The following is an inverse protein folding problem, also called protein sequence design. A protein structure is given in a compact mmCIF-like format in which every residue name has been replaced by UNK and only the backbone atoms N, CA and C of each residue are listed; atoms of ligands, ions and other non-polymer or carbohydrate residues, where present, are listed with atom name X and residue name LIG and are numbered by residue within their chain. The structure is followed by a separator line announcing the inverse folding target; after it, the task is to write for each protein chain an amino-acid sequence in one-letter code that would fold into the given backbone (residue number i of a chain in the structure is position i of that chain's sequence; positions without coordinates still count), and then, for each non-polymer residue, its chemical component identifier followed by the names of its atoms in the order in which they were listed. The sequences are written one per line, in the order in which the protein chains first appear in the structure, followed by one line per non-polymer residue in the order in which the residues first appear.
data_IF_132764636706
#
_entry.id   IF_132764636706
#
_cell.length_a   1.000
_cell.length_b   1.000
_cell.length_c   1.000
_cell.angle_alpha   90.00
_cell.angle_beta   90.00
_cell.angle_gamma   90.00
#
_symmetry.space_group_name_H-M   'P 1'
#
loop_
_entity.id
_entity.type
_entity.pdbx_description
1 polymer ?
#
# COMPACT_ATOMS: atom_id res chain seq x y z
N UNK A 1 0.25 5.22 4.98
CA UNK A 1 -1.22 5.58 4.41
C UNK A 1 -2.18 5.07 6.01
N UNK A 2 -3.52 5.87 6.32
CA UNK A 2 -4.12 5.91 8.05
C UNK A 2 -5.07 4.97 8.02
N UNK A 3 -5.83 5.24 6.56
CA UNK A 3 -7.20 5.31 6.96
C UNK A 3 -7.36 3.17 6.66
N UNK A 4 -6.77 2.96 6.23
CA UNK A 4 -6.86 1.46 5.81
C UNK A 4 -6.52 0.80 7.36
N UNK A 5 -5.45 1.23 7.84
CA UNK A 5 -5.13 1.02 9.47
C UNK A 5 -6.59 0.99 10.52
N UNK A 6 -7.04 2.31 10.19
CA UNK A 6 -8.44 2.63 11.34
C UNK A 6 -9.39 1.38 10.84
N UNK A 7 -9.56 1.24 9.94
CA UNK A 7 -10.59 0.30 9.22
C UNK A 7 -9.98 -0.96 9.67
N UNK A 8 -9.09 -1.75 10.16
CA UNK A 8 -8.72 -2.99 10.19
C UNK A 8 -9.13 -3.06 11.54
N UNK A 9 -9.39 -2.24 12.72
CA UNK A 9 -9.46 -2.24 14.56
C UNK A 9 -11.00 -2.72 13.93
N UNK A 10 -12.08 -2.36 12.99
CA UNK A 10 -13.69 -3.33 13.08
C UNK A 10 -13.22 -4.24 13.56
N UNK A 11 -11.85 -5.28 12.88
CA UNK A 11 -11.71 -6.86 12.79
C UNK A 11 -11.86 -6.64 11.61
N UNK A 12 -12.06 -6.55 10.05
CA UNK A 12 -12.30 -6.12 9.59
C UNK A 12 -10.85 -7.04 8.89
N UNK A 13 -11.37 -8.14 7.71
CA UNK A 13 -9.98 -9.00 6.78
C UNK A 13 -9.47 -7.95 6.29
N UNK A 14 -7.74 -7.75 6.32
CA UNK A 14 -7.26 -6.51 5.45
C UNK A 14 -6.87 -7.71 4.38
N UNK A 15 -7.11 -7.39 3.04
CA UNK A 15 -6.56 -8.11 2.32
C UNK A 15 -5.47 -6.97 1.19
N UNK A 16 -4.76 -7.61 0.96
CA UNK A 16 -3.34 -6.57 -0.27
C UNK A 16 -4.55 -7.22 -1.39
N UNK A 17 -4.08 -6.04 -2.38
CA UNK A 17 -4.57 -6.48 -3.56
C UNK A 17 -3.84 -5.73 -4.84
N UNK A 18 -3.76 -6.54 -6.12
CA UNK A 18 -3.06 -5.70 -6.98
C UNK A 18 -3.92 -6.72 -8.47
N UNK A 19 -3.79 -5.50 -9.65
CA UNK A 19 -4.35 -6.29 -10.88
C UNK A 19 -3.10 -6.14 -12.17
N UNK A 20 -2.94 -7.37 -12.41
CA UNK A 20 -1.58 -7.08 -13.63
C UNK A 20 -2.33 -6.94 -14.43
N UNK A 21 -2.26 -6.26 -15.71
CA UNK A 21 -2.75 -6.19 -16.76
C UNK A 21 -1.60 -6.64 -17.49
N UNK A 22 -2.36 -7.72 -18.56
CA UNK A 22 -1.65 -9.03 -19.31
C UNK A 22 -1.55 -7.86 -20.62
N UNK A 23 -0.69 -8.36 -21.66
CA UNK A 23 -0.23 -8.19 -22.81
C UNK A 23 -1.58 -7.50 -23.84
N UNK A 24 -1.31 -7.35 -25.17
CA UNK A 24 -2.38 -6.96 -26.14
C UNK A 24 -3.64 -7.09 -25.95
N UNK A 25 -4.16 -6.19 -24.93
CA UNK A 25 -6.06 -6.36 -23.92
C UNK A 25 -6.17 -8.34 -23.41
N UNK A 26 -5.29 -8.63 -23.19
CA UNK A 26 -5.76 -9.86 -22.55
C UNK A 26 -6.33 -9.99 -21.32
N UNK A 27 -6.94 -8.81 -20.52
CA UNK A 27 -7.18 -8.80 -19.26
C UNK A 27 -6.75 -8.38 -17.93
N UNK A 28 -6.47 -8.84 -17.18
CA UNK A 28 -5.71 -8.83 -15.77
C UNK A 28 -5.75 -10.67 -14.85
N UNK A 29 -5.04 -10.28 -14.25
CA UNK A 29 -4.82 -11.07 -13.46
C UNK A 29 -4.33 -10.59 -11.63
N UNK A 30 -6.20 -10.66 -11.16
CA UNK A 30 -6.12 -10.25 -9.80
C UNK A 30 -5.79 -11.25 -9.18
N UNK A 31 -4.78 -10.66 -8.11
CA UNK A 31 -3.80 -11.08 -6.78
C UNK A 31 -4.27 -10.56 -5.52
N UNK A 32 -4.60 -11.81 -4.77
CA UNK A 32 -4.75 -10.66 -3.50
C UNK A 32 -3.98 -12.00 -2.53
N UNK A 33 -3.57 -11.05 -1.06
CA UNK A 33 -2.38 -11.50 -0.62
C UNK A 33 -3.18 -11.31 0.92
N UNK A 34 -2.60 -12.17 1.84
CA UNK A 34 -2.87 -11.30 3.26
C UNK A 34 -1.85 -11.19 3.64
N UNK A 35 -2.14 -10.07 4.95
CA UNK A 35 -0.96 -9.39 5.92
C UNK A 35 -0.04 -10.72 6.42
N UNK A 36 1.51 -10.45 5.75
CA UNK A 36 2.51 -11.30 6.57
C UNK A 36 2.76 -11.87 7.60
N UNK A 37 2.27 -10.55 8.39
CA UNK A 37 1.50 -10.67 9.83
C UNK A 37 0.52 -9.64 10.44
N UNK A 38 -0.22 -9.96 11.30
CA UNK A 38 -1.41 -9.13 11.59
C UNK A 38 -0.86 -7.86 11.71
N UNK A 39 -1.93 -6.52 11.99
CA UNK A 39 -1.38 -5.30 12.23
C UNK A 39 -1.87 -5.03 13.62
N UNK A 40 -0.19 -4.71 14.36
CA UNK A 40 0.18 -4.73 15.82
C UNK A 40 0.46 -3.20 15.84
N UNK A 41 0.11 -2.58 17.18
CA UNK A 41 0.85 -1.46 17.50
C UNK A 41 -0.43 -0.39 17.94
N UNK A 42 -0.02 0.78 17.96
CA UNK A 42 -0.71 2.48 17.78
C UNK A 42 -1.17 2.45 15.93
N UNK A 43 -1.55 3.82 15.68
CA UNK A 43 -2.03 3.78 14.21
C UNK A 43 -0.72 3.85 13.41
N UNK A 44 0.01 4.46 14.33
CA UNK A 44 1.09 5.10 13.42
C UNK A 44 1.93 3.75 12.71
N UNK A 45 2.23 2.55 13.88
CA UNK A 45 3.00 1.69 13.39
C UNK A 45 1.89 0.79 12.46
N UNK A 46 1.01 0.60 12.92
CA UNK A 46 0.26 -0.41 11.57
C UNK A 46 -0.13 0.53 9.92
N UNK A 47 0.18 1.95 10.58
CA UNK A 47 0.29 2.57 9.04
C UNK A 47 1.73 2.08 8.28
N UNK A 48 3.02 2.08 8.92
CA UNK A 48 4.40 1.79 8.63
C UNK A 48 4.02 0.30 8.05
N UNK A 49 3.55 -0.54 8.73
CA UNK A 49 3.29 -1.98 8.77
C UNK A 49 2.47 -2.08 7.36
N UNK A 50 1.69 -1.83 6.78
CA UNK A 50 0.92 -1.62 5.39
C UNK A 50 1.68 -0.95 4.12
N UNK A 51 2.78 0.09 5.13
CA UNK A 51 3.07 0.93 3.88
C UNK A 51 4.20 -0.42 3.86
N UNK A 52 4.94 -1.16 4.62
CA UNK A 52 5.93 -2.39 4.35
C UNK A 52 5.64 -3.20 3.44
N UNK A 53 4.16 -3.82 3.52
CA UNK A 53 3.76 -4.92 2.71
C UNK A 53 3.03 -4.49 1.27
N UNK A 54 3.01 -2.77 0.97
CA UNK A 54 2.55 -2.01 -0.09
C UNK A 54 4.65 -2.11 -1.06
N UNK A 55 5.11 -1.91 -0.15
CA UNK A 55 6.47 -2.00 -0.96
C UNK A 55 6.58 -3.35 -0.99
N UNK A 56 6.50 -4.67 -0.33
CA UNK A 56 7.13 -6.00 -0.84
C UNK A 56 5.25 -6.31 -2.19
N UNK A 57 4.46 -5.92 -2.13
CA UNK A 57 3.43 -6.09 -2.99
C UNK A 57 3.80 -5.05 -4.58
N UNK A 58 4.33 -3.74 -4.59
CA UNK A 58 5.08 -2.94 -5.42
C UNK A 58 6.00 -3.61 -6.02
N UNK A 59 7.28 -4.41 -5.40
CA UNK A 59 8.59 -4.91 -5.93
C UNK A 59 8.19 -6.62 -6.54
N UNK A 60 6.51 -7.27 -6.68
CA UNK A 60 6.16 -7.57 -7.45
C UNK A 60 6.00 -7.82 -8.78
N UNK A 61 5.34 -6.35 -9.14
CA UNK A 61 5.09 -5.74 -10.68
C UNK A 61 5.59 -4.11 -10.52
N UNK A 62 6.62 -3.78 -10.49
CA UNK A 62 7.28 -2.58 -10.18
C UNK A 62 6.99 -1.61 -11.52
N UNK A 63 6.79 -2.54 -12.81
CA UNK A 63 6.47 -1.65 -14.01
C UNK A 63 4.85 -1.62 -14.25
N UNK A 64 4.36 -1.63 -13.22
CA UNK A 64 3.05 -1.46 -13.37
C UNK A 64 2.42 -0.36 -12.71
N UNK A 65 3.52 -0.29 -11.43
CA UNK A 65 3.42 0.87 -10.43
C UNK A 65 2.76 2.38 -10.88
N UNK A 66 1.80 2.98 -10.54
CA UNK A 66 1.46 4.45 -10.58
C UNK A 66 2.23 5.17 -10.06
N UNK A 67 3.90 5.71 -10.73
CA UNK A 67 5.19 5.99 -10.33
C UNK A 67 5.34 7.50 -10.26
N UNK A 68 3.88 8.20 -11.59
CA UNK A 68 4.10 9.54 -11.87
C UNK A 68 3.32 10.32 -10.86
N UNK A 69 2.79 9.55 -9.96
CA UNK A 69 1.89 9.96 -8.16
C UNK A 69 3.51 10.29 -7.60
N UNK A 70 3.77 12.12 -7.60
CA UNK A 70 4.71 12.31 -6.43
C UNK A 70 4.23 11.59 -5.02
N UNK A 71 4.48 11.02 -4.56
CA UNK A 71 4.19 10.93 -3.25
C UNK A 71 4.99 11.12 -2.11
N UNK A 72 5.97 11.85 -2.27
CA UNK A 72 7.01 12.74 -1.74
C UNK A 72 7.30 13.98 -1.34
N UNK A 73 5.67 14.50 -2.54
CA UNK A 73 5.89 15.87 -2.48
C UNK A 73 5.23 16.20 -1.09
N UNK A 74 6.35 17.03 -0.62
CA UNK A 74 6.17 18.21 1.01
C UNK A 74 5.10 19.36 0.36
N UNK A 75 3.78 19.72 0.33
CA UNK A 75 2.76 20.53 0.30
C UNK A 75 3.87 22.17 0.74
N UNK A 76 3.71 23.21 0.19
CA UNK A 76 3.92 24.40 0.02
C UNK A 76 3.32 24.81 1.51
N UNK A 77 4.44 24.89 2.57
CA UNK A 77 3.80 25.74 3.38
C UNK A 77 4.13 23.90 4.96
N UNK A 78 3.93 23.30 4.33
CA UNK A 78 3.78 21.94 5.13
C UNK A 78 5.70 21.90 5.54
N UNK A 79 6.06 21.69 7.35
CA UNK A 79 6.91 21.36 7.38
C UNK A 79 7.75 20.09 6.79
N UNK A 80 8.73 19.58 6.15
CA UNK A 80 9.38 18.55 5.78
C UNK A 80 9.55 17.70 6.72
N UNK A 81 9.57 16.23 6.27
CA UNK A 81 9.52 14.94 7.11
C UNK A 81 11.56 15.18 7.62
N UNK A 82 11.43 14.40 8.98
CA UNK A 82 12.56 14.15 9.38
C UNK A 82 13.16 13.59 8.36
N UNK A 83 14.90 13.66 8.43
CA UNK A 83 15.98 13.12 7.72
C UNK A 83 15.96 11.43 8.08
#
# INVERSE_FOLDING_TARGET
MTLAARLAETGATVLLAYAERLHYGAGYHLKLFPLSAPLAGDLAQRAAQLNRELEVLIRQCPEQYLWGYNRYKVPSGAEPPPA
#
